data_IF_427956414490
#
_entry.id   IF_427956414490
#
_cell.length_a   1.000
_cell.length_b   1.000
_cell.length_c   1.000
_cell.angle_alpha   90.00
_cell.angle_beta   90.00
_cell.angle_gamma   90.00
#
_symmetry.space_group_name_H-M   'P 1'
#
loop_
_entity.id
_entity.type
_entity.pdbx_description
1 polymer ?
#
# COMPACT_ATOMS: atom_id res chain seq x y z
N UNK A 1 14.24 -34.36 3.11
CA UNK A 1 13.41 -34.99 1.82
C UNK A 1 13.59 -34.10 0.49
N UNK A 2 13.78 -34.59 -0.11
CA UNK A 2 14.12 -34.15 -1.70
C UNK A 2 12.68 -33.59 -1.99
N UNK A 3 12.30 -32.70 -2.37
CA UNK A 3 11.29 -32.23 -3.43
C UNK A 3 11.55 -32.30 -4.83
N UNK A 4 11.15 -33.44 -5.24
CA UNK A 4 11.58 -33.89 -6.80
C UNK A 4 11.01 -32.83 -7.46
N UNK A 5 10.97 -32.85 -8.57
CA UNK A 5 11.39 -31.33 -9.79
C UNK A 5 10.47 -32.31 -10.63
N UNK A 6 9.08 -32.08 -10.30
CA UNK A 6 7.90 -32.63 -11.05
C UNK A 6 8.25 -32.18 -12.53
N UNK A 7 8.65 -32.50 -13.26
CA UNK A 7 8.78 -31.30 -14.68
C UNK A 7 7.14 -31.80 -15.68
N UNK A 8 6.45 -30.48 -15.80
CA UNK A 8 5.55 -30.91 -16.21
C UNK A 8 5.62 -31.55 -17.15
N UNK A 9 3.87 -32.66 -17.64
CA UNK A 9 4.23 -32.89 -18.97
C UNK A 9 4.13 -31.99 -20.20
N UNK A 10 5.06 -32.70 -20.96
CA UNK A 10 5.03 -31.99 -22.83
C UNK A 10 3.77 -31.03 -23.63
N UNK A 11 2.35 -31.61 -23.12
CA UNK A 11 0.83 -31.57 -23.07
C UNK A 11 -0.02 -30.67 -22.27
N UNK A 12 0.80 -30.47 -21.46
CA UNK A 12 0.43 -29.16 -20.37
C UNK A 12 -0.27 -28.15 -20.90
N UNK A 13 -1.86 -27.41 -21.27
CA UNK A 13 -2.16 -26.46 -21.51
C UNK A 13 -1.78 -25.65 -20.84
N UNK A 14 -0.85 -24.18 -21.01
CA UNK A 14 0.11 -23.46 -20.44
C UNK A 14 -1.20 -22.35 -20.05
N UNK A 15 -1.18 -22.02 -18.69
CA UNK A 15 -2.10 -21.88 -17.75
C UNK A 15 -2.66 -19.95 -18.57
N UNK A 16 -3.98 -19.93 -18.91
CA UNK A 16 -4.66 -18.34 -19.42
C UNK A 16 -4.20 -17.50 -18.10
N UNK A 17 -4.03 -16.25 -18.74
CA UNK A 17 -3.83 -14.88 -18.19
C UNK A 17 -4.86 -15.11 -16.63
N UNK A 18 -5.92 -15.10 -16.81
CA UNK A 18 -6.85 -15.53 -15.70
C UNK A 18 -6.72 -16.13 -14.53
N UNK A 19 -5.94 -17.48 -14.96
CA UNK A 19 -5.76 -18.07 -13.75
C UNK A 19 -4.80 -17.77 -13.13
N UNK A 20 -4.11 -16.73 -13.35
CA UNK A 20 -3.14 -16.48 -12.37
C UNK A 20 -3.93 -15.37 -11.03
N UNK A 21 -3.15 -15.87 -10.27
CA UNK A 21 -3.46 -14.90 -9.11
C UNK A 21 -3.05 -13.53 -8.85
N UNK A 22 -1.83 -13.54 -8.99
CA UNK A 22 -0.74 -11.87 -9.34
C UNK A 22 -1.45 -11.53 -10.52
N UNK A 23 -2.20 -11.39 -11.30
CA UNK A 23 -2.98 -10.81 -12.34
C UNK A 23 -4.07 -10.22 -11.86
N UNK A 24 -5.21 -11.28 -11.20
CA UNK A 24 -6.11 -10.60 -10.41
C UNK A 24 -5.81 -9.56 -9.60
N UNK A 25 -4.61 -9.83 -8.46
CA UNK A 25 -4.28 -9.08 -7.68
C UNK A 25 -3.74 -7.57 -7.97
N UNK A 26 -3.60 -7.68 -9.05
CA UNK A 26 -2.92 -6.42 -10.26
C UNK A 26 -4.20 -5.75 -10.78
N UNK A 27 -4.63 -6.62 -11.11
CA UNK A 27 -5.90 -5.47 -11.89
C UNK A 27 -6.97 -5.23 -10.95
N UNK A 28 -6.82 -5.61 -9.75
CA UNK A 28 -7.72 -5.10 -8.52
C UNK A 28 -7.13 -3.72 -8.48
N UNK A 29 -6.04 -3.67 -8.08
CA UNK A 29 -5.17 -2.64 -7.80
C UNK A 29 -5.12 -1.93 -8.68
N UNK A 30 -5.56 -1.96 -9.83
CA UNK A 30 -5.86 -0.99 -11.03
C UNK A 30 -7.13 -0.38 -10.77
N UNK A 31 -8.71 -1.16 -10.55
CA UNK A 31 -9.71 -0.67 -10.25
C UNK A 31 -9.54 0.17 -8.67
N UNK A 32 -9.29 -0.26 -7.73
CA UNK A 32 -9.29 0.82 -6.56
C UNK A 32 -8.49 1.83 -7.10
N UNK A 33 -7.43 1.96 -7.48
CA UNK A 33 -6.95 3.36 -7.82
C UNK A 33 -7.58 3.78 -8.69
N UNK A 34 -8.49 3.67 -9.70
CA UNK A 34 -9.84 4.50 -10.48
C UNK A 34 -10.76 4.99 -9.74
N UNK A 35 -11.25 4.08 -8.64
CA UNK A 35 -12.01 4.33 -7.80
C UNK A 35 -11.73 5.41 -6.77
N UNK A 36 -10.69 5.72 -6.14
CA UNK A 36 -10.22 7.05 -5.62
C UNK A 36 -9.71 8.26 -6.32
N UNK A 37 -9.68 7.57 -7.46
CA UNK A 37 -8.77 8.69 -8.15
C UNK A 37 -9.85 10.19 -8.14
N UNK A 38 -11.21 10.28 -8.62
CA UNK A 38 -11.40 11.30 -8.68
C UNK A 38 -12.34 12.13 -6.89
N UNK A 39 -11.42 11.35 -5.98
CA UNK A 39 -11.78 12.30 -4.87
C UNK A 39 -10.14 12.37 -4.50
N UNK A 40 -9.19 12.12 -4.87
CA UNK A 40 -7.35 11.75 -5.19
C UNK A 40 -7.24 13.10 -6.12
N UNK A 41 -7.85 13.18 -7.16
CA UNK A 41 -7.07 14.23 -8.13
C UNK A 41 -7.31 15.38 -7.42
N UNK A 42 -8.99 15.77 -6.59
CA UNK A 42 -9.53 16.83 -5.75
C UNK A 42 -8.20 17.69 -5.04
N UNK A 43 -7.64 16.49 -4.31
CA UNK A 43 -6.40 17.03 -4.00
C UNK A 43 -5.46 17.33 -4.33
N UNK A 44 -5.13 17.13 -5.40
CA UNK A 44 -3.29 16.85 -6.03
C UNK A 44 -2.76 15.18 -5.67
N UNK A 45 -3.06 14.44 -5.11
CA UNK A 45 -2.64 13.34 -4.04
C UNK A 45 -2.67 12.17 -5.41
N UNK A 46 -1.35 11.11 -4.96
CA UNK A 46 -1.93 9.80 -5.86
C UNK A 46 -2.23 9.32 -4.45
N UNK A 47 -2.71 7.75 -4.83
CA UNK A 47 -2.92 6.54 -4.10
C UNK A 47 -1.55 6.42 -2.85
N UNK A 48 -0.40 6.24 -3.80
CA UNK A 48 0.45 5.71 -2.26
C UNK A 48 0.71 7.01 -1.24
N UNK A 49 0.57 8.54 -1.78
CA UNK A 49 0.24 9.68 -0.98
C UNK A 49 -0.88 9.32 0.04
N UNK A 50 -1.71 8.83 -0.36
CA UNK A 50 -3.28 9.14 0.44
C UNK A 50 -2.76 8.20 1.66
N UNK A 51 -1.90 7.20 0.97
CA UNK A 51 -1.99 5.67 2.26
C UNK A 51 -0.80 6.08 2.93
N UNK A 52 0.46 7.25 2.61
CA UNK A 52 1.17 7.69 3.64
C UNK A 52 0.45 8.83 4.73
N UNK A 53 -0.54 9.46 3.86
CA UNK A 53 -1.07 10.21 4.81
C UNK A 53 -1.83 9.24 5.95
N UNK A 54 -2.23 8.44 5.38
CA UNK A 54 -3.51 7.13 6.67
C UNK A 54 -2.28 6.97 7.83
N UNK A 55 -1.31 6.77 7.25
CA UNK A 55 -0.30 5.94 8.09
C UNK A 55 0.00 6.62 9.09
N UNK A 56 0.37 7.64 8.88
CA UNK A 56 1.15 9.51 9.32
C UNK A 56 -0.56 9.83 10.32
N UNK A 57 -1.73 9.89 9.81
CA UNK A 57 -2.73 9.97 11.00
C UNK A 57 -2.95 8.85 11.94
N UNK A 58 -2.55 7.49 11.78
CA UNK A 58 -2.71 6.80 13.00
C UNK A 58 -1.89 6.93 13.87
N UNK A 59 -0.21 7.01 13.32
CA UNK A 59 0.54 7.03 14.17
C UNK A 59 1.60 8.65 13.52
N UNK A 60 1.46 9.36 14.05
CA UNK A 60 2.33 10.52 13.70
C UNK A 60 3.64 10.67 14.48
N UNK A 61 4.67 11.49 14.09
CA UNK A 61 6.00 11.27 14.33
C UNK A 61 6.94 10.02 14.21
N UNK A 62 6.39 9.63 12.94
CA UNK A 62 7.69 8.23 12.19
C UNK A 62 9.02 8.47 11.62
N UNK A 63 9.58 7.56 11.92
CA UNK A 63 10.89 7.35 10.98
C UNK A 63 10.71 6.83 9.69
N UNK A 64 11.26 7.50 8.47
CA UNK A 64 11.08 7.43 7.29
C UNK A 64 10.88 5.29 6.97
N UNK A 65 12.08 4.93 7.43
CA UNK A 65 12.28 3.63 7.67
C UNK A 65 11.00 2.72 8.20
N UNK A 66 10.64 2.97 9.47
CA UNK A 66 9.30 2.66 10.19
C UNK A 66 8.07 2.81 9.41
N UNK A 67 8.05 3.91 8.69
CA UNK A 67 6.99 3.89 7.36
C UNK A 67 7.09 3.33 6.39
N UNK A 68 8.40 3.01 5.82
CA UNK A 68 8.86 2.44 4.16
C UNK A 68 8.23 0.81 5.08
N UNK A 69 8.68 0.27 6.05
CA UNK A 69 8.52 -1.17 6.96
C UNK A 69 6.33 -0.88 6.80
N UNK A 70 6.40 -0.14 7.18
CA UNK A 70 4.47 -0.21 7.07
C UNK A 70 3.68 -0.79 5.94
N UNK A 71 4.47 0.38 5.32
CA UNK A 71 4.06 0.48 3.65
C UNK A 71 4.36 -0.75 2.84
N UNK A 72 5.50 -1.16 3.09
CA UNK A 72 5.87 -2.23 1.82
C UNK A 72 6.78 -1.39 1.06
N UNK A 73 7.15 -0.51 1.36
CA UNK A 73 8.08 0.65 0.50
C UNK A 73 9.02 0.28 0.69
N UNK A 74 10.46 0.52 -0.16
CA UNK A 74 11.64 0.68 0.12
C UNK A 74 12.06 2.10 0.02
N UNK A 75 13.26 2.56 0.32
CA UNK A 75 13.79 3.57 0.36
C UNK A 75 13.55 4.52 -1.02
N UNK A 76 14.12 4.12 -2.33
CA UNK A 76 14.33 4.84 -3.52
C UNK A 76 13.19 5.14 -3.79
N UNK A 77 11.60 4.34 -3.66
CA UNK A 77 10.59 4.73 -4.07
C UNK A 77 9.59 5.78 -2.70
N UNK A 78 10.08 5.57 -1.20
CA UNK A 78 9.39 6.62 -0.66
C UNK A 78 10.22 7.77 -0.35
N UNK A 79 11.44 8.41 -0.53
CA UNK A 79 12.14 9.43 -0.43
C UNK A 79 11.35 10.23 -1.61
N UNK A 80 11.35 10.05 -2.84
CA UNK A 80 10.94 11.20 -3.55
C UNK A 80 9.23 11.52 -3.23
N UNK A 81 8.72 10.77 -3.36
CA UNK A 81 7.21 10.46 -2.30
C UNK A 81 7.07 11.64 -1.59
N UNK A 82 7.64 11.56 0.02
CA UNK A 82 7.96 12.49 1.01
C UNK A 82 8.32 13.38 0.69
N UNK A 83 9.34 13.74 -0.41
CA UNK A 83 9.57 15.13 -0.36
C UNK A 83 8.66 15.45 -0.90
N UNK A 84 7.99 15.12 -2.47
CA UNK A 84 7.28 16.03 -2.83
C UNK A 84 5.83 15.96 -2.06
N UNK A 85 5.19 15.60 -1.05
CA UNK A 85 4.51 15.38 0.18
C UNK A 85 4.75 16.45 0.78
N UNK A 86 6.18 16.42 1.32
CA UNK A 86 6.80 17.88 1.82
C UNK A 86 6.30 19.49 1.60
N UNK A 87 7.13 19.15 0.27
CA UNK A 87 7.22 20.51 -0.67
C UNK A 87 4.98 20.40 -1.19
N UNK A 88 4.30 20.46 -1.57
CA UNK A 88 3.01 20.43 -1.37
C UNK A 88 2.07 20.64 0.47
N UNK A 89 2.80 20.73 0.95
CA UNK A 89 2.39 21.44 2.71
C UNK A 89 1.79 20.31 3.51
N UNK A 90 1.52 18.84 2.95
CA UNK A 90 1.09 17.89 3.83
C UNK A 90 1.96 17.02 4.85
N UNK A 91 3.03 17.34 4.84
CA UNK A 91 3.94 17.14 6.08
C UNK A 91 5.04 17.38 5.92
N UNK A 92 5.51 17.41 7.27
CA UNK A 92 7.03 18.34 7.00
C UNK A 92 8.03 16.88 7.79
N UNK A 93 9.39 17.29 7.53
CA UNK A 93 10.77 16.05 7.70
C UNK A 93 12.09 17.47 8.43
N UNK A 94 11.79 16.43 9.46
CA UNK A 94 13.09 16.67 10.65
C UNK A 94 13.79 15.66 10.69
N UNK A 95 15.13 16.08 11.02
CA UNK A 95 16.34 15.19 11.53
C UNK A 95 16.05 15.23 12.53
N UNK A 96 16.37 13.15 13.12
CA UNK A 96 16.43 13.48 14.75
C UNK A 96 17.37 14.11 15.04
N UNK A 97 17.52 15.30 16.35
CA UNK A 97 18.42 16.02 16.63
C UNK A 97 19.19 14.68 17.87
N UNK A 98 18.70 13.49 17.92
CA UNK A 98 19.55 12.37 18.75
C UNK A 98 19.92 11.51 17.60
N UNK A 99 19.77 11.33 16.75
CA UNK A 99 20.50 10.25 15.37
C UNK A 99 20.12 11.26 14.56
N UNK A 100 20.85 12.05 13.92
CA UNK A 100 21.02 12.47 12.24
C UNK A 100 20.88 11.25 10.93
N UNK A 101 20.64 10.23 11.58
CA UNK A 101 20.66 9.33 10.31
C UNK A 101 19.38 9.08 10.23
N UNK A 102 18.47 9.59 11.23
CA UNK A 102 16.69 9.06 11.42
C UNK A 102 16.45 10.45 10.85
N UNK A 103 15.46 10.51 10.32
CA UNK A 103 13.86 11.34 9.34
C UNK A 103 12.99 11.09 10.04
N UNK A 104 12.47 12.17 10.92
CA UNK A 104 10.90 12.06 11.78
C UNK A 104 9.64 12.90 10.42
N UNK A 105 8.95 12.25 10.35
CA UNK A 105 7.71 12.35 9.34
C UNK A 105 6.60 13.18 10.56
N UNK A 106 6.12 14.13 10.27
CA UNK A 106 4.81 14.34 11.01
C UNK A 106 3.56 15.43 9.84
N UNK A 107 2.53 15.03 10.39
CA UNK A 107 1.41 15.63 9.23
C UNK A 107 1.30 16.98 9.88
N UNK A 108 1.22 18.00 8.94
CA UNK A 108 0.56 19.41 9.01
C UNK A 108 -0.93 19.32 9.02
N UNK A 109 -1.39 20.29 9.62
CA UNK A 109 -2.92 20.39 9.78
C UNK A 109 -3.50 20.55 7.96
N UNK A 110 -2.83 21.19 7.27
CA UNK A 110 -3.20 20.64 5.85
C UNK A 110 -3.81 18.77 5.79
N UNK A 111 -2.36 18.34 5.29
CA UNK A 111 -2.12 16.65 5.97
C UNK A 111 -3.43 15.83 6.16
N UNK A 112 -3.67 16.83 7.77
CA UNK A 112 -5.00 15.98 8.92
C UNK A 112 -6.25 16.01 7.48
N UNK A 113 -6.44 17.58 7.33
CA UNK A 113 -7.73 18.06 6.38
C UNK A 113 -8.10 16.92 5.19
N UNK A 114 -7.18 16.42 4.62
CA UNK A 114 -6.33 15.76 3.59
C UNK A 114 -6.64 14.56 3.84
N UNK A 115 -6.52 13.90 4.47
CA UNK A 115 -6.84 12.68 4.81
C UNK A 115 -8.37 12.57 5.47
N UNK A 116 -8.54 13.44 6.26
CA UNK A 116 -10.06 13.28 6.43
C UNK A 116 -11.11 13.61 5.45
N UNK A 117 -11.25 14.25 4.43
CA UNK A 117 -11.86 14.71 3.02
C UNK A 117 -11.72 12.98 1.83
N UNK A 118 -10.82 11.86 2.22
CA UNK A 118 -10.59 11.16 1.71
C UNK A 118 -11.43 9.85 2.34
N UNK A 119 -11.30 10.07 4.11
CA UNK A 119 -12.11 9.09 4.59
C UNK A 119 -13.29 9.26 4.10
N UNK A 120 -14.06 10.07 3.81
CA UNK A 120 -15.88 10.26 3.70
C UNK A 120 -16.30 9.62 2.31
N UNK A 121 -14.72 9.25 1.39
CA UNK A 121 -15.38 8.30 0.18
C UNK A 121 -14.95 6.73 0.80
N UNK A 122 -14.71 6.46 2.06
CA UNK A 122 -14.75 5.17 1.90
C UNK A 122 -15.72 4.02 2.27
N UNK A 123 -17.16 4.89 1.91
CA UNK A 123 -18.34 4.29 1.99
C UNK A 123 -18.61 3.75 -0.04
N UNK A 124 -18.49 5.06 -0.33
CA UNK A 124 -18.41 4.34 -1.97
C UNK A 124 -17.54 3.84 -2.52
N UNK A 125 -16.33 3.06 -1.77
CA UNK A 125 -15.32 2.22 -2.17
C UNK A 125 -15.81 1.10 -1.65
N UNK A 126 -16.63 0.50 -0.64
CA UNK A 126 -17.08 -0.59 0.03
C UNK A 126 -18.50 -0.67 -0.97
N UNK A 127 -19.10 0.41 -1.67
CA UNK A 127 -20.60 0.00 -2.76
C UNK A 127 -19.65 -0.20 -3.88
N UNK A 128 -18.63 0.58 -4.30
CA UNK A 128 -18.23 -0.37 -5.85
C UNK A 128 -17.67 -1.68 -5.46
N UNK A 129 -17.52 -2.34 -4.59
CA UNK A 129 -16.97 -3.94 -4.67
C UNK A 129 -18.00 -4.66 -4.77
N UNK A 130 -19.30 -4.43 -4.71
CA UNK A 130 -20.30 -4.85 -4.35
C UNK A 130 -20.40 -6.18 -3.30
N UNK A 131 -19.37 -5.96 -2.13
CA UNK A 131 -19.29 -7.35 -1.27
C UNK A 131 -20.31 -6.80 -0.22
N UNK A 132 -20.80 -7.21 0.38
CA UNK A 132 -21.36 -7.20 1.87
C UNK A 132 -19.95 -6.75 3.21
N UNK A 133 -20.02 -6.50 4.44
CA UNK A 133 -19.14 -5.87 5.04
C UNK A 133 -18.50 -7.49 5.54
N UNK A 134 -19.23 -8.04 5.81
CA UNK A 134 -18.25 -9.18 6.30
C UNK A 134 -17.19 -10.03 5.14
N UNK A 135 -18.00 -10.02 4.13
CA UNK A 135 -17.47 -10.47 2.76
C UNK A 135 -15.90 -9.34 2.36
N UNK A 136 -16.21 -8.05 2.57
CA UNK A 136 -15.14 -7.47 2.79
C UNK A 136 -13.93 -7.63 3.56
N UNK A 137 -14.47 -7.76 4.78
CA UNK A 137 -13.41 -8.15 5.80
C UNK A 137 -12.35 -9.71 5.61
N UNK A 138 -13.65 -10.28 4.93
CA UNK A 138 -12.88 -11.63 4.82
C UNK A 138 -11.60 -11.35 3.74
N UNK A 139 -12.45 -10.94 2.81
CA UNK A 139 -11.36 -10.75 1.79
C UNK A 139 -10.25 -10.38 1.81
N UNK A 140 -10.23 -8.77 2.80
CA UNK A 140 -9.24 -8.24 3.41
C UNK A 140 -8.03 -9.15 4.32
N UNK A 141 -8.91 -9.73 5.10
CA UNK A 141 -8.16 -10.85 5.81
C UNK A 141 -7.20 -11.68 5.29
N UNK A 142 -8.20 -12.25 3.82
CA UNK A 142 -7.26 -13.37 3.16
C UNK A 142 -5.97 -12.93 2.25
N UNK A 143 -5.75 -11.65 1.83
CA UNK A 143 -4.96 -11.06 1.04
C UNK A 143 -3.99 -10.77 2.23
N UNK A 144 -4.27 -9.86 3.57
CA UNK A 144 -3.22 -9.93 4.40
C UNK A 144 -2.60 -11.29 4.51
N UNK A 145 -3.10 -12.64 4.90
CA UNK A 145 -2.55 -13.90 5.20
C UNK A 145 -1.66 -13.87 3.62
N UNK A 146 -2.47 -13.68 2.54
CA UNK A 146 -1.12 -14.03 1.41
C UNK A 146 0.22 -13.21 1.43
N UNK A 147 -0.22 -11.85 1.35
CA UNK A 147 1.34 -11.24 1.95
C UNK A 147 2.24 -11.32 2.43
N UNK A 148 1.77 -11.65 3.70
CA UNK A 148 2.56 -12.70 4.94
C UNK A 148 3.47 -13.74 4.63
N UNK A 149 2.56 -14.66 3.93
CA UNK A 149 3.58 -15.77 3.24
C UNK A 149 4.48 -15.70 1.57
N UNK A 150 3.78 -14.64 1.44
CA UNK A 150 4.57 -14.15 -0.09
C UNK A 150 6.34 -13.70 0.83
N UNK A 151 6.23 -12.85 1.63
CA UNK A 151 7.05 -11.84 2.35
C UNK A 151 7.99 -13.01 2.63
N UNK A 152 7.56 -13.76 3.84
CA UNK A 152 8.43 -14.94 4.04
C UNK A 152 9.37 -15.64 3.15
N UNK A 153 8.40 -16.07 2.18
CA UNK A 153 8.97 -17.03 0.85
C UNK A 153 9.86 -16.30 0.58
N UNK A 154 10.02 -14.85 0.47
CA UNK A 154 11.14 -14.07 -0.35
C UNK A 154 12.49 -14.08 0.41
N UNK A 155 12.20 -14.07 2.04
CA UNK A 155 13.23 -13.81 3.14
C UNK A 155 13.92 -15.36 3.53
N UNK A 156 13.04 -16.51 3.36
CA UNK A 156 13.39 -17.62 3.45
C UNK A 156 14.83 -18.30 2.21
N UNK A 157 14.91 -17.33 1.53
CA UNK A 157 15.42 -18.07 0.11
C UNK A 157 16.83 -17.76 0.64
N UNK A 158 18.08 -18.40 0.63
CA UNK A 158 19.19 -18.23 1.05
C UNK A 158 19.93 -16.85 0.24
#
# INVERSE_FOLDING_TARGET
MAVAKQTPPVDAELPKLDDFLCFATYSANLAFNRVYKPVLDQLGLTYPQYIVLVALYEQDDQTVSGLGDKLFLDSSTLTPLLKRMESMGHLTRQRNPEDEREVRLRLTPQGRKAREKVALARGELLKATGLGVADFRGLRNEMIKLRANLSNAVRAKP
#
